data_IF_174680277342
#
_entry.id   IF_174680277342
#
_cell.length_a   1.000
_cell.length_b   1.000
_cell.length_c   1.000
_cell.angle_alpha   90.00
_cell.angle_beta   90.00
_cell.angle_gamma   90.00
#
_symmetry.space_group_name_H-M   'P 1'
#
loop_
_entity.id
_entity.type
_entity.pdbx_description
1 polymer ?
#
# COMPACT_ATOMS: atom_id res chain seq x y z
N UNK A 1 -24.22 10.59 12.74
CA UNK A 1 -23.49 10.20 13.15
C UNK A 1 -22.76 9.46 12.32
N UNK A 2 -22.48 8.15 13.05
CA UNK A 2 -21.42 7.35 13.18
C UNK A 2 -22.11 6.10 12.66
N UNK A 3 -23.67 6.43 13.49
CA UNK A 3 -24.68 5.17 13.55
C UNK A 3 -25.71 4.78 12.18
N UNK A 4 -24.93 5.75 10.93
CA UNK A 4 -25.67 5.69 10.21
C UNK A 4 -24.46 4.76 8.97
N UNK A 5 -25.18 3.11 8.90
CA UNK A 5 -24.46 2.58 8.09
C UNK A 5 -24.10 2.47 7.05
N UNK A 6 -23.30 3.06 6.15
CA UNK A 6 -23.36 3.77 4.78
C UNK A 6 -22.86 2.80 4.10
N UNK A 7 -23.00 2.09 3.27
CA UNK A 7 -22.72 0.99 2.60
C UNK A 7 -21.35 1.53 2.11
N UNK A 8 -20.48 0.03 2.15
CA UNK A 8 -19.02 0.10 1.56
C UNK A 8 -18.84 0.45 0.00
N UNK A 9 -20.09 0.72 -0.48
CA UNK A 9 -19.92 1.26 -1.97
C UNK A 9 -19.67 2.52 -1.95
N UNK A 10 -20.03 2.92 -1.00
CA UNK A 10 -19.62 4.65 -1.04
C UNK A 10 -18.39 4.87 -0.80
N UNK A 11 -17.17 4.10 -0.36
CA UNK A 11 -16.28 4.28 -0.77
C UNK A 11 -15.64 3.79 -1.83
N UNK A 12 -15.25 4.77 -2.56
CA UNK A 12 -15.13 4.70 -3.83
C UNK A 12 -13.72 5.65 -4.72
N UNK A 13 -13.25 6.04 -5.31
CA UNK A 13 -12.10 7.14 -6.18
C UNK A 13 -11.13 7.74 -4.75
N UNK A 14 -11.33 9.05 -4.44
CA UNK A 14 -10.73 9.58 -3.67
C UNK A 14 -10.36 8.61 -2.28
N UNK A 15 -11.21 8.23 -1.45
CA UNK A 15 -11.52 7.71 -0.50
C UNK A 15 -10.84 6.46 -0.70
N UNK A 16 -11.09 5.51 -1.57
CA UNK A 16 -10.59 4.23 -1.64
C UNK A 16 -8.84 4.27 -2.09
N UNK A 17 -8.36 5.08 -2.76
CA UNK A 17 -7.30 5.59 -2.75
C UNK A 17 -6.10 5.93 -1.35
N UNK A 18 -7.03 6.67 -1.11
CA UNK A 18 -6.46 6.96 0.52
C UNK A 18 -6.58 5.80 1.35
N UNK A 19 -7.29 4.82 1.46
CA UNK A 19 -7.09 3.96 2.37
C UNK A 19 -6.02 3.41 1.68
N UNK A 20 -5.89 3.00 0.44
CA UNK A 20 -5.24 1.91 0.16
C UNK A 20 -3.54 2.63 0.00
N UNK A 21 -3.22 3.34 -0.31
CA UNK A 21 -2.06 4.31 0.38
C UNK A 21 -1.79 4.01 1.94
N UNK A 22 -2.64 3.81 2.81
CA UNK A 22 -2.36 4.27 4.18
C UNK A 22 -2.17 2.90 4.57
N UNK A 23 -3.14 1.85 4.21
CA UNK A 23 -2.61 0.49 4.33
C UNK A 23 -0.88 0.21 3.85
N UNK A 24 -0.89 0.42 2.60
CA UNK A 24 0.59 0.47 1.93
C UNK A 24 1.92 1.08 2.93
N UNK A 25 1.20 2.25 3.12
CA UNK A 25 2.36 2.92 4.02
C UNK A 25 2.51 2.61 5.08
N UNK A 26 1.92 1.95 6.06
CA UNK A 26 2.17 0.92 7.14
C UNK A 26 2.55 -0.04 7.33
N UNK A 27 2.39 -1.01 6.14
CA UNK A 27 2.93 -2.24 5.70
C UNK A 27 4.28 -1.79 5.48
N UNK A 28 4.65 -0.93 4.74
CA UNK A 28 6.01 -0.83 3.87
C UNK A 28 7.06 -0.24 5.18
N UNK A 29 6.81 0.57 6.07
CA UNK A 29 7.24 0.45 7.35
C UNK A 29 7.47 0.04 8.05
N UNK A 30 6.02 -1.18 8.43
CA UNK A 30 6.79 -1.92 9.41
C UNK A 30 7.58 -3.17 8.92
N UNK A 31 7.45 -2.85 7.03
CA UNK A 31 9.26 -4.02 6.67
C UNK A 31 10.20 -3.53 6.96
N UNK A 32 10.28 -2.50 7.06
CA UNK A 32 11.64 -1.99 7.34
C UNK A 32 12.23 -2.17 8.58
N UNK A 33 11.32 -2.55 9.58
CA UNK A 33 11.96 -2.47 11.05
C UNK A 33 12.89 -4.09 10.77
N UNK A 34 13.86 -4.21 11.83
CA UNK A 34 14.38 -5.75 11.59
C UNK A 34 13.74 -6.69 11.70
N UNK A 35 13.92 -7.53 11.43
CA UNK A 35 13.38 -9.12 11.51
C UNK A 35 12.68 -9.31 12.57
N UNK A 36 13.57 -8.79 13.54
CA UNK A 36 13.24 -9.55 14.69
C UNK A 36 11.78 -8.22 15.18
N UNK A 37 11.78 -7.27 15.14
CA UNK A 37 10.68 -6.46 15.88
C UNK A 37 9.76 -6.60 14.66
N UNK A 38 9.40 -6.89 13.89
CA UNK A 38 8.52 -6.90 13.14
C UNK A 38 7.00 -7.64 13.55
N UNK A 39 6.14 -7.00 13.74
CA UNK A 39 4.85 -7.34 14.39
C UNK A 39 4.49 -8.32 13.01
N UNK A 40 4.50 -9.70 13.02
CA UNK A 40 4.00 -10.27 11.40
C UNK A 40 2.51 -10.76 11.72
N UNK A 41 1.68 -10.55 12.41
CA UNK A 41 0.79 -11.23 12.74
C UNK A 41 -0.42 -9.90 12.17
N UNK A 42 0.31 -8.42 12.76
CA UNK A 42 -0.44 -7.35 12.22
C UNK A 42 -0.17 -7.35 10.73
N UNK A 43 1.22 -7.50 10.47
CA UNK A 43 1.78 -6.93 9.16
C UNK A 43 0.61 -8.18 8.23
N UNK A 44 0.66 -9.60 8.58
CA UNK A 44 0.06 -10.30 7.64
C UNK A 44 -1.55 -9.93 7.60
N UNK A 45 -2.05 -9.01 8.63
CA UNK A 45 -3.56 -8.63 8.63
C UNK A 45 -3.46 -7.37 7.94
N UNK A 46 -2.91 -6.64 7.54
CA UNK A 46 -2.25 -5.74 6.69
C UNK A 46 -2.40 -5.73 5.35
N UNK A 47 -1.72 -7.14 5.00
CA UNK A 47 -1.63 -7.40 3.88
C UNK A 47 -2.95 -7.83 3.16
N UNK A 48 -3.47 -8.82 4.22
CA UNK A 48 -4.72 -9.58 3.12
C UNK A 48 -5.89 -8.00 3.18
N UNK A 49 -6.22 -7.04 3.81
CA UNK A 49 -6.86 -6.04 3.81
C UNK A 49 -6.21 -5.60 2.45
N UNK A 50 -4.86 -5.13 2.12
CA UNK A 50 -4.38 -4.39 1.05
C UNK A 50 -5.37 -5.37 -0.19
N UNK A 51 -4.95 -6.28 0.00
CA UNK A 51 -5.27 -7.16 -1.27
C UNK A 51 -6.90 -7.37 -1.20
N UNK A 52 -7.51 -7.14 -0.35
CA UNK A 52 -8.88 -7.54 -0.15
C UNK A 52 -9.71 -6.44 -1.38
N UNK A 53 -10.26 -6.79 -2.51
CA UNK A 53 -10.85 -6.53 -3.63
C UNK A 53 -10.10 -5.26 -4.16
N UNK A 54 -8.79 -5.84 -4.45
CA UNK A 54 -8.13 -4.93 -5.36
C UNK A 54 -7.15 -5.86 -6.00
N UNK A 55 -7.23 -5.21 -7.67
CA UNK A 55 -6.01 -5.82 -8.34
C UNK A 55 -4.66 -5.72 -8.12
N UNK A 56 -3.57 -6.62 -7.96
CA UNK A 56 -2.64 -6.91 -7.54
C UNK A 56 -1.19 -6.10 -8.11
N UNK A 57 -1.67 -5.29 -9.42
CA UNK A 57 -0.88 -4.60 -10.16
C UNK A 57 -1.51 -3.09 -8.94
N UNK A 58 -2.53 -2.67 -8.68
CA UNK A 58 -2.50 -1.68 -7.94
C UNK A 58 -2.08 -1.52 -6.56
N UNK A 59 -2.20 -2.68 -6.06
CA UNK A 59 -1.61 -2.93 -4.74
C UNK A 59 -0.14 -2.80 -4.83
N UNK A 60 0.93 -3.08 -5.77
CA UNK A 60 1.78 -3.19 -6.13
C UNK A 60 2.68 -1.62 -6.43
N UNK A 61 1.75 -0.88 -7.43
CA UNK A 61 1.64 0.66 -7.17
C UNK A 61 1.95 1.15 -6.10
N UNK A 62 1.00 0.76 -5.20
CA UNK A 62 0.62 1.58 -3.97
C UNK A 62 1.88 1.07 -2.88
N UNK A 63 2.21 0.07 -2.89
CA UNK A 63 3.55 -0.48 -1.88
C UNK A 63 4.66 0.41 -2.58
N UNK A 64 4.99 0.28 -3.66
CA UNK A 64 6.31 1.12 -4.34
C UNK A 64 6.35 2.72 -4.24
N UNK A 65 5.09 3.05 -4.22
CA UNK A 65 4.86 4.42 -4.04
C UNK A 65 5.04 4.96 -2.58
N UNK A 66 4.69 3.90 -1.59
CA UNK A 66 4.93 4.03 0.21
C UNK A 66 6.59 3.52 0.10
N UNK A 67 6.82 2.65 -0.38
CA UNK A 67 9.15 2.88 -0.17
C UNK A 67 9.41 4.06 -0.86
N UNK A 68 8.66 4.62 -2.35
CA UNK A 68 9.40 5.75 -2.58
C UNK A 68 9.31 6.70 -1.25
N UNK A 69 8.21 6.96 -0.72
CA UNK A 69 7.99 8.45 -0.08
C UNK A 69 8.69 8.19 1.46
N UNK A 70 9.01 6.33 1.80
CA UNK A 70 9.90 6.34 2.74
C UNK A 70 11.06 6.21 3.13
N UNK A 71 11.45 6.14 1.52
CA UNK A 71 12.83 6.13 1.28
C UNK A 71 13.31 6.99 -0.04
N UNK A 72 13.49 8.17 0.17
CA UNK A 72 13.18 9.72 -0.61
C UNK A 72 14.87 9.14 -1.50
N UNK A 73 16.10 8.80 -0.77
CA UNK A 73 17.41 8.80 -1.01
C UNK A 73 17.10 7.12 -2.59
N UNK A 74 16.11 6.64 -2.32
CA UNK A 74 16.61 5.89 -3.57
C UNK A 74 16.15 6.04 -4.63
N UNK A 75 16.43 5.76 -6.12
CA UNK A 75 15.64 6.22 -7.09
C UNK A 75 14.45 5.11 -7.42
N UNK A 76 13.48 6.39 -7.32
CA UNK A 76 11.92 5.38 -7.40
C UNK A 76 11.93 4.60 -8.39
N UNK A 77 12.99 4.72 -10.12
CA UNK A 77 12.55 3.92 -10.89
C UNK A 77 12.96 2.33 -10.53
N UNK A 78 13.79 2.50 -9.79
CA UNK A 78 14.32 1.23 -8.88
C UNK A 78 13.85 0.91 -8.26
N UNK A 79 12.61 1.21 -7.24
CA UNK A 79 11.71 0.71 -6.59
C UNK A 79 10.98 0.25 -7.71
N UNK A 80 10.14 0.97 -8.36
CA UNK A 80 9.16 0.46 -9.28
C UNK A 80 9.94 -1.06 -9.74
N UNK A 81 11.06 -0.82 -9.95
CA UNK A 81 11.40 -2.49 -11.04
C UNK A 81 11.50 -3.42 -9.93
N UNK A 82 11.67 -2.84 -8.93
CA UNK A 82 11.60 -4.08 -7.64
C UNK A 82 9.97 -4.57 -7.42
N UNK A 83 9.18 -4.11 -8.21
CA UNK A 83 7.60 -4.29 -7.57
C UNK A 83 7.11 -4.86 -9.30
N UNK A 84 7.63 -4.62 -10.20
CA UNK A 84 7.48 -5.26 -11.29
C UNK A 84 6.40 -3.92 -11.97
N UNK A 85 6.65 -3.50 -11.83
CA UNK A 85 5.62 -2.09 -12.36
C UNK A 85 7.08 -1.28 -13.41
N UNK A 86 5.45 -1.33 -14.71
CA UNK A 86 6.43 -0.93 -15.99
C UNK A 86 6.47 0.66 -15.91
N UNK A 87 7.62 0.89 -16.79
CA UNK A 87 7.51 2.45 -17.18
C UNK A 87 6.48 3.13 -17.72
N UNK A 88 5.90 2.56 -18.28
CA UNK A 88 4.38 3.29 -18.81
C UNK A 88 3.79 3.44 -18.00
N UNK A 89 3.58 3.41 -16.63
CA UNK A 89 3.16 3.86 -15.74
C UNK A 89 3.52 5.27 -15.22
N UNK A 90 4.27 5.33 -15.41
CA UNK A 90 4.67 6.75 -14.46
C UNK A 90 5.85 7.58 -15.67
N UNK A 91 6.05 7.48 -16.87
CA UNK A 91 6.43 7.40 -17.82
C UNK A 91 6.65 9.00 -18.11
#
# INVERSE_FOLDING_TARGET
MWGTPMPRKGVTGHDEWVVTEALATAFVALEQLPSKHQPRAHMEDLRKLLADGREPATVSLHLAQAKCRLNPNIDPLRIYQEYGISSDFYG
#
